data_IF_696080022588
#
_entry.id   IF_696080022588
#
_cell.length_a   1.000
_cell.length_b   1.000
_cell.length_c   1.000
_cell.angle_alpha   90.00
_cell.angle_beta   90.00
_cell.angle_gamma   90.00
#
_symmetry.space_group_name_H-M   'P 1'
#
loop_
_entity.id
_entity.type
_entity.pdbx_description
1 polymer ?
#
# COMPACT_ATOMS: atom_id res chain seq x y z
N UNK A 1 2.48 18.25 21.15
CA UNK A 1 3.63 17.84 20.60
C UNK A 1 3.14 16.38 20.35
N UNK A 2 3.68 16.03 19.40
CA UNK A 2 3.32 14.09 18.96
C UNK A 2 4.21 13.57 20.48
N UNK A 3 3.73 13.10 20.91
CA UNK A 3 4.78 11.55 22.04
C UNK A 3 5.99 11.15 21.19
N UNK A 4 6.93 11.28 21.71
CA UNK A 4 7.96 10.65 21.51
C UNK A 4 7.76 9.27 20.93
N UNK A 5 7.08 8.37 21.93
CA UNK A 5 6.92 6.70 21.70
C UNK A 5 6.44 6.59 20.32
N UNK A 6 5.24 7.67 20.21
CA UNK A 6 4.48 7.29 19.22
C UNK A 6 5.04 7.77 18.01
N UNK A 7 5.85 8.66 17.98
CA UNK A 7 6.88 8.78 16.58
C UNK A 7 7.75 7.82 16.12
N UNK A 8 8.53 7.57 17.48
CA UNK A 8 9.62 6.42 17.34
C UNK A 8 8.93 4.84 16.94
N UNK A 9 8.11 4.67 17.26
CA UNK A 9 7.22 3.48 17.19
C UNK A 9 6.36 3.53 15.37
N UNK A 10 5.75 4.68 15.36
CA UNK A 10 5.20 4.91 13.96
C UNK A 10 6.60 4.49 13.01
N UNK A 11 7.65 5.52 12.77
CA UNK A 11 9.15 5.49 11.84
C UNK A 11 9.42 4.25 12.06
N UNK A 12 9.56 3.36 13.10
CA UNK A 12 9.84 2.23 13.04
C UNK A 12 9.21 0.99 11.88
N UNK A 13 7.72 1.18 12.44
CA UNK A 13 7.18 0.21 11.64
C UNK A 13 6.84 0.64 10.40
N UNK A 14 7.36 2.20 10.54
CA UNK A 14 6.60 2.23 8.66
C UNK A 14 8.06 1.65 7.54
N UNK A 15 9.32 2.49 8.48
CA UNK A 15 10.77 2.09 7.81
C UNK A 15 10.03 -0.14 7.40
N UNK A 16 9.43 -0.52 8.65
CA UNK A 16 9.73 -1.66 8.38
C UNK A 16 8.81 -2.46 7.30
N UNK A 17 7.27 -1.22 7.57
CA UNK A 17 6.74 -1.69 6.15
C UNK A 17 7.04 -1.46 4.90
N UNK A 18 8.21 -0.24 4.63
CA UNK A 18 8.65 0.36 3.45
C UNK A 18 9.59 -1.11 2.86
N UNK A 19 10.21 -1.54 3.58
CA UNK A 19 11.42 -2.66 3.58
C UNK A 19 10.64 -4.01 3.13
N UNK A 20 9.30 -4.49 3.69
CA UNK A 20 7.93 -5.85 3.60
C UNK A 20 7.80 -4.84 2.08
N UNK A 21 7.48 -3.86 1.08
CA UNK A 21 7.07 -3.63 0.18
C UNK A 21 7.91 -3.76 -0.56
N UNK A 22 9.21 -3.43 -0.13
CA UNK A 22 10.40 -3.17 -1.28
C UNK A 22 10.79 -5.45 -1.60
N UNK A 23 10.61 -6.15 -0.43
CA UNK A 23 10.86 -6.96 -0.77
C UNK A 23 9.69 -8.41 -1.67
N UNK A 24 8.21 -6.97 -1.41
CA UNK A 24 7.33 -8.26 -1.97
C UNK A 24 7.81 -7.71 -3.30
N UNK A 25 7.59 -6.96 -3.90
CA UNK A 25 7.97 -6.40 -4.66
C UNK A 25 9.31 -7.07 -5.72
N UNK A 26 10.17 -6.68 -4.76
CA UNK A 26 11.68 -7.55 -5.67
C UNK A 26 11.43 -9.47 -5.82
N UNK A 27 10.56 -9.84 -4.95
CA UNK A 27 10.26 -11.21 -5.12
C UNK A 27 9.32 -11.35 -6.29
N UNK A 28 8.30 -10.61 -6.46
CA UNK A 28 7.42 -10.82 -7.36
C UNK A 28 8.25 -10.44 -9.00
N UNK A 29 8.77 -9.31 -8.78
CA UNK A 29 9.68 -8.92 -9.97
C UNK A 29 10.45 -9.82 -10.34
N UNK A 30 11.92 -10.54 -9.89
CA UNK A 30 12.46 -11.87 -9.81
C UNK A 30 11.76 -13.39 -10.22
N UNK A 31 10.53 -13.41 -9.52
CA UNK A 31 9.62 -14.87 -10.16
C UNK A 31 8.72 -14.84 -11.41
N UNK A 32 7.86 -13.75 -11.35
CA UNK A 32 6.93 -13.98 -12.33
C UNK A 32 5.78 -12.18 -12.14
N UNK A 33 5.87 -11.78 -13.86
CA UNK A 33 5.40 -10.19 -13.38
C UNK A 33 4.09 -10.51 -13.30
N UNK A 34 3.88 -11.71 -14.20
CA UNK A 34 1.50 -11.65 -13.73
C UNK A 34 1.42 -11.26 -12.24
N UNK A 35 2.50 -11.62 -11.42
CA UNK A 35 2.00 -11.71 -10.02
C UNK A 35 1.43 -10.48 -9.36
N UNK A 36 2.18 -9.13 -10.06
CA UNK A 36 1.61 -7.90 -9.76
C UNK A 36 -0.07 -7.90 -10.38
N UNK A 37 -0.28 -8.72 -11.00
CA UNK A 37 -1.91 -8.51 -11.32
C UNK A 37 -2.41 -9.50 -10.43
N UNK A 38 -2.09 -9.69 -9.50
CA UNK A 38 -2.74 -11.03 -9.50
C UNK A 38 -3.70 -10.91 -7.79
N UNK A 39 -4.67 -10.88 -7.47
CA UNK A 39 -5.76 -10.56 -6.71
C UNK A 39 -5.49 -11.43 -5.64
N UNK A 40 -4.90 -12.58 -5.64
CA UNK A 40 -4.54 -13.43 -4.29
C UNK A 40 -3.45 -12.39 -3.68
N UNK A 41 -2.05 -11.91 -4.08
CA UNK A 41 -1.20 -11.36 -4.06
C UNK A 41 -1.39 -9.75 -2.95
N UNK A 42 -2.54 -8.99 -3.25
CA UNK A 42 -2.91 -7.77 -2.53
C UNK A 42 -3.47 -8.55 -1.19
N UNK A 43 -4.75 -9.64 -1.47
CA UNK A 43 -5.02 -10.34 -0.34
C UNK A 43 -3.75 -10.47 1.02
N UNK A 44 -2.72 -11.40 0.42
CA UNK A 44 -1.34 -11.80 1.21
C UNK A 44 -0.98 -10.19 1.48
N UNK A 45 -0.61 -9.16 0.93
CA UNK A 45 0.21 -7.93 1.35
C UNK A 45 -0.81 -7.75 2.46
N UNK A 46 -2.11 -7.42 2.25
CA UNK A 46 -3.00 -6.90 2.94
C UNK A 46 -2.79 -7.25 4.40
N UNK A 47 -3.08 -9.08 4.70
CA UNK A 47 -2.99 -9.72 6.13
C UNK A 47 -1.60 -9.44 6.38
N UNK A 48 -0.21 -9.01 5.80
CA UNK A 48 0.95 -8.73 6.22
C UNK A 48 1.05 -7.53 6.62
N UNK A 49 0.56 -6.42 6.13
CA UNK A 49 0.21 -5.09 6.41
C UNK A 49 -0.83 -4.68 7.66
N UNK A 50 -1.98 -5.61 7.62
CA UNK A 50 -2.68 -5.62 8.79
C UNK A 50 -2.02 -6.04 10.06
N UNK A 51 -1.35 -7.04 9.86
CA UNK A 51 -0.54 -7.89 10.52
C UNK A 51 0.47 -6.63 11.70
N UNK A 52 1.00 -6.13 11.09
CA UNK A 52 2.37 -4.99 11.46
C UNK A 52 1.51 -4.22 11.82
N UNK A 53 0.42 -3.37 11.85
CA UNK A 53 0.20 -2.20 12.51
C UNK A 53 -1.08 -2.95 13.36
N UNK A 54 -1.41 -4.16 13.76
CA UNK A 54 -1.75 -4.59 14.84
C UNK A 54 -0.76 -5.04 16.07
N UNK A 55 0.82 -5.29 15.59
CA UNK A 55 1.67 -5.20 16.27
C UNK A 55 2.51 -3.67 16.86
N UNK A 56 2.54 -2.87 16.02
CA UNK A 56 2.71 -1.65 16.18
C UNK A 56 1.82 -1.07 16.94
N UNK A 57 0.56 -1.00 16.77
CA UNK A 57 -0.37 -0.54 17.56
C UNK A 57 -0.41 -0.97 19.16
N UNK A 58 -0.28 -2.75 19.43
CA UNK A 58 -0.48 -3.32 20.70
C UNK A 58 1.03 -2.78 21.11
N UNK A 59 2.21 -2.91 20.30
CA UNK A 59 3.34 -2.42 21.33
C UNK A 59 3.39 -0.56 22.02
N UNK A 60 2.68 0.09 20.68
CA UNK A 60 2.71 1.74 21.39
C UNK A 60 1.95 1.84 22.53
N UNK A 61 0.45 1.28 22.43
CA UNK A 61 -0.38 0.95 23.56
C UNK A 61 0.35 0.44 24.69
N UNK A 62 1.13 -0.78 24.94
CA UNK A 62 1.99 -1.56 26.00
C UNK A 62 3.06 -0.33 26.61
N UNK A 63 3.78 0.30 25.25
CA UNK A 63 4.82 1.40 26.43
C UNK A 63 4.49 2.61 26.54
N UNK A 64 2.91 2.70 26.06
CA UNK A 64 2.02 3.92 26.79
C UNK A 64 1.51 3.59 28.12
N UNK A 65 1.75 2.48 28.65
CA UNK A 65 1.20 2.22 30.11
C UNK A 65 -0.08 2.01 29.94
N UNK A 66 -0.79 1.35 28.64
CA UNK A 66 -2.51 1.41 28.30
C UNK A 66 -3.42 2.43 28.32
N UNK A 67 -2.63 4.18 28.67
CA UNK A 67 -3.21 4.96 28.07
C UNK A 67 -2.95 5.88 26.51
N UNK A 68 -3.46 4.74 25.62
CA UNK A 68 -3.69 5.52 24.45
C UNK A 68 -4.97 5.96 23.70
N UNK A 69 -5.24 6.98 23.39
CA UNK A 69 -6.14 7.46 23.16
C UNK A 69 -6.72 7.81 21.66
N UNK A 70 -7.82 7.70 20.77
CA UNK A 70 -8.06 7.43 19.50
C UNK A 70 -6.86 7.73 19.19
N UNK A 71 -6.73 9.62 19.16
CA UNK A 71 -5.88 10.06 17.85
C UNK A 71 -4.74 9.59 18.14
N UNK A 72 -4.11 9.39 19.74
CA UNK A 72 -2.50 8.97 19.10
C UNK A 72 -2.72 7.34 18.52
N UNK A 73 -3.39 6.84 18.87
CA UNK A 73 -2.98 5.41 17.80
C UNK A 73 -3.50 5.55 16.16
N UNK A 74 -4.57 6.70 15.87
CA UNK A 74 -5.02 7.13 14.87
C UNK A 74 -3.00 7.25 14.00
N UNK A 75 -2.40 8.52 15.10
CA UNK A 75 -1.31 9.29 14.71
C UNK A 75 -0.31 8.29 14.47
N UNK A 76 -0.20 7.27 15.49
CA UNK A 76 1.00 6.22 15.57
C UNK A 76 0.88 5.42 14.11
N UNK A 77 -0.50 4.64 13.63
CA UNK A 77 -0.36 4.02 12.44
C UNK A 77 -0.37 5.07 11.04
N UNK A 78 -1.25 6.61 10.89
CA UNK A 78 -0.96 7.03 9.93
C UNK A 78 0.85 7.67 9.89
N UNK A 79 1.35 7.95 10.78
CA UNK A 79 2.86 7.88 10.53
C UNK A 79 3.76 6.53 9.97
N UNK A 80 3.35 5.42 10.46
CA UNK A 80 4.28 3.95 9.87
C UNK A 80 2.97 3.96 8.06
N UNK A 81 1.92 4.31 7.93
CA UNK A 81 1.15 4.15 6.51
C UNK A 81 1.64 5.15 5.80
N UNK A 82 2.25 6.88 6.10
CA UNK A 82 3.11 7.41 5.61
C UNK A 82 4.29 6.96 4.79
N UNK A 83 4.99 6.82 5.70
CA UNK A 83 6.19 6.05 5.67
C UNK A 83 7.01 5.23 5.13
N UNK A 84 5.79 3.90 5.07
CA UNK A 84 5.99 2.53 4.75
C UNK A 84 5.48 3.02 2.82
N UNK A 85 4.68 3.97 2.57
CA UNK A 85 3.90 3.82 1.37
C UNK A 85 5.36 5.06 0.77
N UNK A 86 5.99 5.91 1.05
CA UNK A 86 7.06 6.19 0.67
C UNK A 86 8.08 5.41 0.31
N UNK A 87 8.55 4.81 1.32
CA UNK A 87 9.49 3.88 0.88
C UNK A 87 9.44 3.05 -0.15
N UNK A 88 8.21 2.38 0.05
CA UNK A 88 7.89 1.70 -1.33
C UNK A 88 6.97 1.97 -2.36
N UNK A 89 7.06 3.39 -2.78
CA UNK A 89 6.92 3.69 -3.87
C UNK A 89 7.93 4.39 -4.04
N UNK A 90 9.06 4.86 -3.51
CA UNK A 90 10.51 5.12 -3.73
C UNK A 90 11.06 3.97 -4.24
N UNK A 91 10.86 2.88 -3.77
CA UNK A 91 11.97 1.44 -4.39
C UNK A 91 11.02 1.46 -5.49
N UNK A 92 10.00 1.42 -5.82
CA UNK A 92 9.10 0.71 -7.40
C UNK A 92 9.41 2.06 -8.35
N UNK A 93 9.88 3.45 -8.07
CA UNK A 93 10.50 4.15 -9.04
C UNK A 93 11.81 3.52 -8.90
N UNK A 94 12.67 3.62 -8.03
CA UNK A 94 14.22 3.06 -8.54
C UNK A 94 13.74 2.19 -9.45
N UNK A 95 12.77 0.77 -9.28
CA UNK A 95 13.00 -0.79 -10.07
C UNK A 95 12.31 -0.60 -11.26
N UNK A 96 11.47 0.66 -11.37
CA UNK A 96 10.50 0.19 -12.81
C UNK A 96 11.12 1.62 -13.78
N UNK A 97 12.01 2.21 -13.40
CA UNK A 97 12.07 4.02 -13.97
C UNK A 97 13.75 3.59 -14.31
N UNK A 98 14.54 3.35 -13.35
CA UNK A 98 15.90 3.42 -12.95
C UNK A 98 16.44 2.19 -13.44
N UNK A 99 16.72 1.13 -12.74
CA UNK A 99 17.34 -0.15 -12.67
C UNK A 99 16.85 -0.70 -13.97
N UNK A 100 15.21 -0.98 -14.16
CA UNK A 100 14.79 -1.89 -15.43
C UNK A 100 13.74 -0.80 -16.06
N UNK A 101 13.96 0.12 -16.64
CA UNK A 101 12.82 0.93 -17.04
C UNK A 101 11.89 0.05 -18.41
N UNK A 102 12.65 -1.03 -19.20
CA UNK A 102 12.08 -1.81 -19.81
C UNK A 102 10.84 -2.57 -19.57
N UNK A 103 10.66 -2.73 -18.41
CA UNK A 103 9.81 -3.79 -17.72
C UNK A 103 8.57 -3.02 -17.94
N UNK A 104 8.14 -1.74 -17.46
CA UNK A 104 6.85 -0.57 -18.23
C UNK A 104 5.78 -0.93 -18.49
N UNK A 105 6.35 -1.42 -20.05
CA UNK A 105 5.79 -1.81 -21.36
C UNK A 105 5.23 -3.50 -20.87
N UNK A 106 5.90 -4.19 -20.31
CA UNK A 106 5.54 -5.40 -20.03
C UNK A 106 4.59 -5.40 -19.21
N UNK A 107 5.03 -4.51 -18.07
CA UNK A 107 4.11 -4.70 -17.25
C UNK A 107 2.45 -4.37 -17.43
N UNK A 108 2.29 -3.44 -18.15
CA UNK A 108 0.78 -2.62 -18.74
C UNK A 108 0.57 -3.82 -19.79
N UNK A 109 1.12 -4.03 -20.71
CA UNK A 109 0.32 -5.23 -21.29
C UNK A 109 -0.10 -6.30 -20.50
N UNK A 110 0.63 -6.48 -19.82
CA UNK A 110 -0.02 -8.41 -18.71
C UNK A 110 -1.27 -7.17 -17.61
N UNK A 111 -0.92 -5.86 -17.38
CA UNK A 111 -2.41 -5.27 -16.42
C UNK A 111 -3.39 -4.93 -17.64
N UNK A 112 -3.36 -4.36 -18.71
CA UNK A 112 -4.42 -4.38 -20.28
C UNK A 112 -4.88 -5.80 -20.01
N UNK A 113 -4.47 -6.77 -20.85
CA UNK A 113 -4.66 -8.02 -20.91
C UNK A 113 -5.56 -8.43 -19.85
N UNK A 114 -5.03 -8.41 -18.13
CA UNK A 114 -6.40 -8.88 -17.08
C UNK A 114 -7.20 -8.20 -16.63
N UNK A 115 -6.92 -7.03 -16.57
CA UNK A 115 -8.30 -6.01 -16.90
C UNK A 115 -9.12 -6.31 -18.18
N UNK A 116 -9.13 -6.54 -19.45
CA UNK A 116 -9.90 -7.16 -20.43
C UNK A 116 -10.11 -8.18 -20.27
N UNK A 117 -9.68 -9.38 -19.84
CA UNK A 117 -10.16 -10.89 -19.08
C UNK A 117 -10.84 -10.61 -17.90
N UNK A 118 -10.55 -9.77 -17.21
CA UNK A 118 -11.72 -9.32 -16.17
C UNK A 118 -13.38 -9.21 -16.15
N UNK A 119 -12.93 -7.71 -17.59
CA UNK A 119 -14.11 -6.98 -18.05
C UNK A 119 -15.14 -8.44 -18.83
N UNK A 120 -14.51 -9.52 -19.80
CA UNK A 120 -15.16 -10.20 -20.39
C UNK A 120 -15.44 -11.11 -19.50
N UNK A 121 -15.43 -11.68 -18.51
CA UNK A 121 -15.81 -12.73 -17.30
C UNK A 121 -17.16 -11.90 -16.59
N UNK A 122 -17.34 -10.38 -16.53
CA UNK A 122 -18.62 -9.53 -15.98
C UNK A 122 -19.20 -9.35 -17.56
N UNK A 123 -19.25 -9.70 -18.46
CA UNK A 123 -19.85 -9.84 -19.81
C UNK A 123 -20.08 -8.66 -20.37
N UNK A 124 -18.93 -7.42 -19.74
CA UNK A 124 -18.63 -5.87 -20.23
C UNK A 124 -18.71 -5.91 -22.09
N UNK A 125 -19.87 -4.92 -22.44
CA UNK A 125 -19.58 -4.54 -23.38
C UNK A 125 -18.45 -4.28 -24.41
N UNK A 126 -17.92 -4.66 -25.74
CA UNK A 126 -16.89 -4.62 -26.41
C UNK A 126 -16.22 -3.13 -26.03
N UNK A 127 -17.44 -2.16 -27.16
CA UNK A 127 -17.54 -0.62 -26.47
C UNK A 127 -16.59 -0.33 -24.83
N UNK A 128 -16.84 -0.53 -24.16
CA UNK A 128 -16.50 -0.25 -22.87
C UNK A 128 -15.24 -1.01 -22.38
N UNK A 129 -14.92 -2.07 -23.33
CA UNK A 129 -13.48 -2.90 -23.09
C UNK A 129 -12.52 -1.77 -24.54
N UNK A 130 -12.94 -1.42 -25.53
CA UNK A 130 -11.88 -0.46 -26.06
C UNK A 130 -12.09 1.03 -25.64
N UNK A 131 -12.80 1.34 -24.89
CA UNK A 131 -12.61 2.59 -24.09
C UNK A 131 -11.84 2.65 -23.06
N UNK A 132 -11.75 1.05 -22.28
CA UNK A 132 -10.74 0.97 -21.10
C UNK A 132 -9.25 0.69 -21.76
N UNK A 133 -9.06 0.39 -23.11
CA UNK A 133 -7.46 -0.25 -23.21
C UNK A 133 -7.58 1.24 -23.98
N UNK A 134 -8.08 1.96 -24.83
CA UNK A 134 -7.25 3.45 -25.10
C UNK A 134 -6.79 4.19 -23.94
N UNK A 135 -7.48 4.67 -22.92
CA UNK A 135 -7.05 5.38 -21.73
C UNK A 135 -6.00 4.23 -21.26
N UNK A 136 -6.04 3.09 -21.31
CA UNK A 136 -5.03 2.70 -20.27
C UNK A 136 -3.39 2.87 -21.34
N UNK A 137 -3.91 2.83 -22.70
CA UNK A 137 -2.76 3.06 -23.44
C UNK A 137 -2.27 4.70 -23.15
N UNK A 138 -3.07 5.83 -23.28
CA UNK A 138 -2.84 7.07 -22.79
C UNK A 138 -1.72 7.29 -21.86
N UNK A 139 -2.19 6.20 -20.91
CA UNK A 139 -0.94 6.65 -19.37
C UNK A 139 -0.24 5.49 -19.44
N UNK A 140 1.03 5.69 -18.47
CA UNK A 140 1.59 4.66 -18.20
C UNK A 140 1.93 4.45 -16.74
N UNK A 141 0.85 3.73 -16.21
CA UNK A 141 0.92 3.44 -14.43
C UNK A 141 1.92 3.18 -13.74
N UNK A 142 3.11 2.91 -14.13
CA UNK A 142 4.52 2.54 -13.48
C UNK A 142 5.46 4.20 -13.54
N UNK A 143 5.15 4.71 -14.53
CA UNK A 143 5.99 5.99 -14.90
C UNK A 143 5.70 7.13 -13.32
N UNK A 144 6.60 7.51 -12.75
CA UNK A 144 6.98 8.31 -12.00
C UNK A 144 5.89 8.71 -11.02
N UNK A 145 5.25 9.47 -12.07
CA UNK A 145 4.13 10.53 -12.16
C UNK A 145 3.03 9.82 -11.47
N UNK A 146 2.57 8.48 -12.21
CA UNK A 146 0.92 7.80 -11.65
C UNK A 146 2.05 7.25 -10.71
N UNK A 147 3.33 6.55 -10.21
CA UNK A 147 3.84 6.12 -8.87
C UNK A 147 3.35 6.98 -8.17
N UNK A 148 3.67 8.06 -8.20
CA UNK A 148 3.70 9.05 -6.87
C UNK A 148 1.92 9.93 -6.48
N UNK A 149 0.94 9.72 -7.81
CA UNK A 149 -0.07 9.81 -7.64
C UNK A 149 -1.01 8.74 -6.97
N UNK A 150 -0.66 7.05 -7.51
CA UNK A 150 -0.92 6.20 -6.45
C UNK A 150 -0.35 5.94 -4.93
N UNK A 151 0.94 6.88 -5.00
CA UNK A 151 1.01 6.66 -3.12
C UNK A 151 0.30 7.94 -2.30
N UNK A 152 -0.21 8.71 -3.39
CA UNK A 152 -1.33 9.64 -2.28
C UNK A 152 -3.21 8.82 -2.20
N UNK A 153 -3.75 8.19 -3.04
CA UNK A 153 -4.64 7.18 -3.16
C UNK A 153 -4.30 6.04 -2.03
N UNK A 154 -2.93 5.24 -2.03
CA UNK A 154 -2.92 4.62 -1.04
C UNK A 154 -2.68 5.26 0.62
N UNK A 155 -2.21 6.31 0.92
CA UNK A 155 -2.27 6.79 2.07
C UNK A 155 -3.60 7.57 2.24
N UNK A 156 -4.38 7.82 1.59
CA UNK A 156 -6.41 7.92 1.61
C UNK A 156 -6.91 6.87 1.98
N UNK A 157 -6.43 5.77 1.59
CA UNK A 157 -7.39 4.01 1.45
C UNK A 157 -6.42 4.11 3.13
N UNK A 158 -5.29 4.01 2.96
CA UNK A 158 -4.88 3.39 4.54
C UNK A 158 -5.35 4.48 5.75
N UNK A 159 -5.32 5.88 5.64
CA UNK A 159 -5.94 6.62 6.50
C UNK A 159 -7.70 6.13 6.99
N UNK A 160 -8.54 5.37 6.44
CA UNK A 160 -9.58 5.19 6.39
C UNK A 160 -9.40 3.95 7.36
N UNK A 161 -8.31 2.70 7.31
CA UNK A 161 -8.49 1.77 8.13
C UNK A 161 -7.39 1.85 9.01
N UNK A 162 -6.89 3.05 9.00
CA UNK A 162 -6.42 3.55 10.41
C UNK A 162 -7.52 4.22 11.51
N UNK A 163 -8.15 4.89 10.56
CA UNK A 163 -9.25 5.39 11.65
C UNK A 163 -10.10 4.19 12.50
N UNK A 164 -10.23 3.06 11.29
CA UNK A 164 -10.97 1.65 11.94
C UNK A 164 -10.18 1.22 13.36
N UNK A 165 -8.59 1.13 12.84
CA UNK A 165 -7.68 0.35 14.00
C UNK A 165 -7.97 1.24 14.91
N UNK A 166 -7.32 2.50 14.53
CA UNK A 166 -7.48 3.17 15.84
C UNK A 166 -8.36 3.01 16.93
N UNK A 167 -9.96 2.93 16.38
CA UNK A 167 -11.16 2.48 17.12
C UNK A 167 -11.34 1.54 17.93
N UNK A 168 -10.61 0.38 17.59
CA UNK A 168 -10.21 -0.99 17.80
C UNK A 168 -8.99 -0.85 19.16
N UNK A 169 -8.35 -0.33 19.16
CA UNK A 169 -6.54 -0.27 19.67
C UNK A 169 -7.07 1.17 21.00
N UNK A 170 -8.21 1.89 20.84
CA UNK A 170 -8.42 2.85 21.93
C UNK A 170 -8.56 2.50 23.34
N UNK A 171 -7.94 2.88 24.43
CA UNK A 171 -8.49 2.62 25.63
C UNK A 171 -9.78 3.09 25.82
N UNK A 172 -10.77 2.29 26.69
CA UNK A 172 -11.48 2.32 26.86
C UNK A 172 -11.37 3.87 28.30
N UNK A 173 -12.23 4.91 27.72
CA UNK A 173 -12.79 6.00 28.93
C UNK A 173 -12.73 5.27 30.33
N UNK A 174 -11.94 5.54 30.89
CA UNK A 174 -12.61 5.33 32.66
C UNK A 174 -12.92 6.53 32.99
N UNK A 175 -14.83 6.42 33.27
CA UNK A 175 -15.45 6.73 33.43
C UNK A 175 -15.10 7.17 35.17
#
# INVERSE_FOLDING_TARGET
>A
MINETIKKNGLTFGVLSGIVSALITSTIYAIDLNLFVSWWIGIVSMVIYLTISIVLLSKTKKELKGVFVFKDAFTTYFISAVVGTLIGTLFNILLFNVIDPSIQDTLKEITIKNAVEMMRKFNSPAAAINEMIAKMNESNPYSVIELLKGSVYSILISSIIGLIMAAFFKSKSQE
#
